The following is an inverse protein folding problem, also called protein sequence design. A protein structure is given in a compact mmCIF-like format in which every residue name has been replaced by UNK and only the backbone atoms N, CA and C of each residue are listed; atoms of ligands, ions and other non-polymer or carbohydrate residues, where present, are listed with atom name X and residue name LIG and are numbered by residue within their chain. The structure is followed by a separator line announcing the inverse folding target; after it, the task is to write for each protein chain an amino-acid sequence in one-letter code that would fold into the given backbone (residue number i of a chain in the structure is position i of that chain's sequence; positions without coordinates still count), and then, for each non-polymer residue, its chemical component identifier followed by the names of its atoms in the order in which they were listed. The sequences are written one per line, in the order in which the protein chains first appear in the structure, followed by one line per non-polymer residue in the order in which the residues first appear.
data_IF_148338541409
#
_entry.id   IF_148338541409
#
_cell.length_a   1.000
_cell.length_b   1.000
_cell.length_c   1.000
_cell.angle_alpha   90.00
_cell.angle_beta   90.00
_cell.angle_gamma   90.00
#
_symmetry.space_group_name_H-M   'P 1'
#
loop_
_entity.id
_entity.type
_entity.pdbx_description
1 polymer ?
#
# COMPACT_ATOMS: atom_id res chain seq x y z
N UNK A 1 -1.63 18.04 -17.76
CA UNK A 1 -1.43 18.03 -16.20
C UNK A 1 -2.71 17.53 -15.77
N UNK A 2 -2.20 16.96 -14.24
CA UNK A 2 -3.44 16.04 -13.78
C UNK A 2 -4.94 16.64 -13.44
N UNK A 3 -4.46 18.19 -13.33
CA UNK A 3 -5.62 19.32 -12.93
C UNK A 3 -6.78 18.72 -13.77
N UNK A 4 -6.86 18.06 -14.87
CA UNK A 4 -8.26 17.79 -15.33
C UNK A 4 -8.95 16.44 -15.50
N UNK A 5 -7.98 15.80 -14.47
CA UNK A 5 -8.43 14.28 -14.66
C UNK A 5 -9.48 13.74 -13.57
N UNK A 6 -10.69 13.40 -13.99
CA UNK A 6 -11.84 12.72 -12.75
C UNK A 6 -10.98 12.01 -11.30
N UNK A 7 -11.66 12.87 -10.44
CA UNK A 7 -11.01 12.57 -9.17
C UNK A 7 -10.86 11.08 -8.36
N UNK A 8 -11.65 9.78 -8.99
CA UNK A 8 -11.86 8.73 -8.96
C UNK A 8 -10.07 7.90 -9.72
N UNK A 9 -9.36 8.85 -10.71
CA UNK A 9 -8.34 8.43 -11.37
C UNK A 9 -7.19 9.09 -10.50
N UNK A 10 -7.80 10.05 -9.74
CA UNK A 10 -6.16 10.86 -9.01
C UNK A 10 -6.45 9.83 -7.73
N UNK A 11 -7.57 9.31 -6.93
CA UNK A 11 -7.40 8.76 -6.05
C UNK A 11 -6.70 7.34 -6.19
N UNK A 12 -6.56 6.74 -7.67
CA UNK A 12 -6.08 5.41 -7.98
C UNK A 12 -4.66 5.73 -7.99
N UNK A 13 -4.14 6.62 -8.83
CA UNK A 13 -2.99 7.26 -8.99
C UNK A 13 -1.98 7.23 -7.55
N UNK A 14 -2.85 8.03 -6.78
CA UNK A 14 -2.29 8.25 -5.32
C UNK A 14 -2.21 6.75 -4.94
N UNK A 15 -3.40 5.88 -4.70
CA UNK A 15 -2.64 4.47 -4.08
C UNK A 15 -1.35 3.61 -4.77
N UNK A 16 -1.36 4.00 -5.55
CA UNK A 16 -0.26 3.21 -6.63
C UNK A 16 1.16 4.17 -6.12
N UNK A 17 1.24 5.38 -5.93
CA UNK A 17 1.95 6.12 -4.92
C UNK A 17 2.26 5.94 -4.60
N UNK A 18 1.54 5.59 -3.26
CA UNK A 18 1.49 4.90 -1.58
C UNK A 18 2.16 3.79 -1.81
N UNK A 19 1.88 2.96 -2.47
CA UNK A 19 2.69 1.37 -3.10
C UNK A 19 4.20 1.42 -3.00
N UNK A 20 4.65 2.35 -4.20
CA UNK A 20 5.71 2.80 -4.43
C UNK A 20 6.70 3.24 -3.18
N UNK A 21 5.78 4.54 -2.89
CA UNK A 21 6.75 4.97 -1.81
C UNK A 21 6.88 3.98 -0.62
N UNK A 22 6.18 3.55 -0.46
CA UNK A 22 5.99 2.09 0.88
C UNK A 22 6.96 1.23 0.79
N UNK A 23 7.61 0.35 -0.65
CA UNK A 23 8.47 0.22 -0.90
C UNK A 23 9.89 0.67 -0.82
N UNK A 24 10.08 1.96 -0.77
CA UNK A 24 11.13 2.46 -1.09
C UNK A 24 11.58 3.45 0.10
N UNK A 25 10.41 3.18 1.60
CA UNK A 25 10.90 4.67 2.84
C UNK A 25 11.63 3.42 3.79
N UNK A 26 12.77 4.15 4.00
CA UNK A 26 14.15 3.48 4.96
C UNK A 26 13.85 3.93 5.62
N UNK A 27 12.87 4.61 6.69
CA UNK A 27 12.14 4.50 8.10
C UNK A 27 11.09 3.30 8.38
N UNK A 28 10.38 3.30 7.28
CA UNK A 28 9.39 2.01 7.15
C UNK A 28 9.88 1.01 6.99
N UNK A 29 11.52 0.37 6.67
CA UNK A 29 11.57 -0.34 6.48
C UNK A 29 10.98 -2.06 6.15
N UNK A 30 10.26 -1.76 5.21
CA UNK A 30 9.12 -3.06 4.93
C UNK A 30 9.79 -4.32 4.58
N UNK A 31 9.72 -5.25 5.41
CA UNK A 31 10.77 -6.53 5.33
C UNK A 31 10.96 -7.10 3.98
N UNK A 32 11.52 -7.75 3.89
CA UNK A 32 11.88 -8.31 2.51
C UNK A 32 10.93 -9.11 1.68
N UNK A 33 10.30 -10.16 2.82
CA UNK A 33 9.09 -10.84 2.30
C UNK A 33 7.76 -10.12 1.85
N UNK A 34 7.64 -9.06 2.91
CA UNK A 34 6.37 -8.43 2.07
C UNK A 34 6.94 -7.25 1.54
N UNK A 35 7.70 -7.06 0.93
CA UNK A 35 8.75 -6.19 0.01
C UNK A 35 8.59 -6.62 -1.78
N UNK A 36 8.96 -8.11 -1.30
CA UNK A 36 8.26 -9.12 -2.40
C UNK A 36 6.85 -9.12 -3.30
N UNK A 37 5.91 -9.27 -1.89
CA UNK A 37 4.19 -9.87 -1.95
C UNK A 37 4.15 -8.12 -2.85
N UNK A 38 4.48 -7.27 -1.95
CA UNK A 38 3.79 -5.77 -3.05
C UNK A 38 4.16 -5.53 -4.43
N UNK A 39 5.19 -6.00 -4.94
CA UNK A 39 6.61 -6.20 -6.26
C UNK A 39 5.58 -7.32 -6.96
N UNK A 40 5.22 -8.62 -6.36
CA UNK A 40 4.30 -9.24 -7.31
C UNK A 40 2.94 -8.70 -7.51
N UNK A 41 2.00 -8.22 -6.43
CA UNK A 41 1.32 -7.56 -6.38
C UNK A 41 0.75 -6.29 -8.02
N UNK A 42 1.84 -5.62 -7.74
CA UNK A 42 2.42 -4.54 -9.26
C UNK A 42 3.18 -4.98 -10.01
N UNK A 43 3.76 -6.31 -10.29
CA UNK A 43 4.29 -6.95 -10.87
C UNK A 43 2.53 -7.43 -12.20
N UNK A 44 1.60 -7.05 -11.84
CA UNK A 44 0.25 -7.34 -13.11
C UNK A 44 -0.16 -6.01 -13.48
N UNK A 45 0.61 -4.65 -13.40
CA UNK A 45 0.74 -3.82 -14.18
C UNK A 45 1.56 -3.83 -15.52
N UNK A 46 2.68 -4.68 -15.19
CA UNK A 46 3.50 -4.64 -16.10
C UNK A 46 3.40 -5.87 -17.52
N UNK A 47 2.48 -6.69 -17.53
CA UNK A 47 2.24 -7.40 -18.37
C UNK A 47 0.58 -7.42 -19.02
N UNK A 48 0.33 -6.40 -20.08
CA UNK A 48 -0.88 -5.86 -20.51
C UNK A 48 -1.72 -6.87 -21.06
N UNK A 49 -0.77 -8.11 -21.03
CA UNK A 49 -1.81 -9.14 -22.19
C UNK A 49 -2.52 -10.37 -21.43
N UNK A 50 -2.22 -10.47 -20.20
CA UNK A 50 -2.78 -11.28 -19.27
C UNK A 50 -4.68 -11.27 -18.80
N UNK A 51 -4.69 -10.33 -19.27
CA UNK A 51 -5.80 -10.11 -18.65
C UNK A 51 -6.85 -9.71 -19.84
N UNK A 52 -7.23 -8.73 -20.66
CA UNK A 52 -8.09 -8.13 -21.60
C UNK A 52 -6.79 -7.64 -23.06
N UNK A 53 -7.58 -7.91 -24.33
CA UNK A 53 -7.17 -7.75 -25.52
C UNK A 53 -7.08 -6.23 -25.87
N UNK A 54 -6.19 -5.59 -25.95
CA UNK A 54 -5.58 -4.26 -26.30
C UNK A 54 -6.79 -3.65 -27.21
N UNK A 55 -7.79 -4.04 -28.10
CA UNK A 55 -8.08 -3.65 -29.86
C UNK A 55 -9.67 -2.65 -29.61
N UNK A 56 -9.75 -2.62 -27.77
CA UNK A 56 -11.38 -2.17 -27.94
C UNK A 56 -11.19 -0.27 -27.22
N UNK A 57 -11.50 0.60 -27.82
CA UNK A 57 -11.06 2.04 -27.85
C UNK A 57 -12.18 2.26 -26.27
N UNK A 58 -11.68 2.63 -25.47
CA UNK A 58 -12.58 2.83 -23.65
C UNK A 58 -12.35 1.87 -22.33
N UNK A 59 -12.09 0.43 -22.89
CA UNK A 59 -12.07 -0.57 -22.16
C UNK A 59 -10.31 -0.97 -21.42
N UNK A 60 -9.26 -0.51 -21.96
CA UNK A 60 -8.32 -0.52 -21.24
C UNK A 60 -7.84 0.48 -20.33
N UNK A 61 -8.93 1.25 -19.96
CA UNK A 61 -8.65 2.45 -18.55
C UNK A 61 -9.75 1.62 -17.96
N UNK A 62 -10.74 1.30 -17.89
CA UNK A 62 -11.49 0.46 -16.83
C UNK A 62 -10.61 -0.74 -16.71
N UNK A 63 -9.84 -1.55 -17.06
CA UNK A 63 -9.15 -2.14 -16.57
C UNK A 63 -8.11 -1.87 -15.43
N UNK A 64 -7.34 -0.69 -15.67
CA UNK A 64 -6.46 -0.42 -14.50
C UNK A 64 -6.79 0.45 -13.85
N UNK A 65 -7.87 0.56 -13.92
CA UNK A 65 -8.93 1.47 -12.56
C UNK A 65 -9.42 -0.23 -11.96
N UNK A 66 -9.76 -1.09 -12.17
CA UNK A 66 -10.25 -2.18 -11.80
C UNK A 66 -8.96 -2.64 -11.05
N UNK A 67 -8.22 -2.71 -11.66
CA UNK A 67 -6.61 -3.45 -11.26
C UNK A 67 -6.26 -2.83 -9.92
N UNK A 68 -6.07 -1.55 -10.33
CA UNK A 68 -5.33 -0.97 -8.76
C UNK A 68 -6.85 -0.78 -7.91
N UNK A 69 -7.47 -0.64 -8.27
CA UNK A 69 -8.54 -1.30 -7.01
C UNK A 69 -7.95 -2.96 -6.34
N UNK A 70 -8.41 -3.66 -6.92
CA UNK A 70 -7.86 -5.14 -6.74
C UNK A 70 -6.44 -5.06 -6.09
N UNK A 71 -5.64 -4.92 -6.57
CA UNK A 71 -4.05 -4.80 -5.87
C UNK A 71 -4.42 -3.95 -4.30
N UNK A 72 -4.84 -3.05 -4.61
CA UNK A 72 -5.72 -1.66 -3.31
C UNK A 72 -6.30 -2.98 -1.96
N UNK A 73 -7.18 -3.88 -2.29
CA UNK A 73 -7.60 -4.69 -1.79
C UNK A 73 -6.95 -5.87 -1.35
N UNK A 74 -6.32 -6.13 -1.83
CA UNK A 74 -4.72 -7.02 -1.69
C UNK A 74 -4.08 -6.64 -0.51
N UNK A 75 -3.77 -5.70 -0.43
CA UNK A 75 -2.50 -4.88 0.15
C UNK A 75 -3.15 -3.67 1.40
N UNK A 76 -4.08 -3.91 1.32
CA UNK A 76 -5.22 -3.25 1.94
C UNK A 76 -4.30 -2.87 3.61
N UNK A 77 -4.41 -4.04 4.25
CA UNK A 77 -3.26 -4.01 5.51
C UNK A 77 -1.87 -3.51 5.52
N UNK A 78 -1.12 -3.79 4.34
CA UNK A 78 -0.26 -2.58 4.14
C UNK A 78 -0.15 -1.90 3.54
N UNK A 79 -0.99 -0.93 3.10
CA UNK A 79 -1.37 0.40 2.99
C UNK A 79 -1.60 1.19 3.78
N UNK A 80 -3.10 1.10 5.09
CA UNK A 80 -3.13 1.19 6.16
C UNK A 80 -1.90 1.50 7.37
N UNK A 81 -1.28 0.26 6.98
CA UNK A 81 0.09 0.51 8.35
C UNK A 81 0.92 1.29 7.73
N UNK A 82 1.37 1.69 6.59
CA UNK A 82 2.33 2.70 5.87
C UNK A 82 1.83 3.88 5.88
N UNK A 83 0.40 4.32 5.84
CA UNK A 83 -0.06 5.67 5.64
C UNK A 83 0.19 6.25 7.44
N UNK A 84 -0.76 4.98 7.97
CA UNK A 84 -0.64 5.12 9.65
C UNK A 84 0.87 5.96 9.62
N UNK A 85 2.05 4.96 9.70
CA UNK A 85 3.04 5.38 9.66
C UNK A 85 3.55 6.70 9.05
N UNK A 86 3.35 6.91 8.25
CA UNK A 86 3.46 8.56 8.06
C UNK A 86 3.25 9.45 8.36
N UNK A 87 1.43 9.40 9.16
CA UNK A 87 0.78 10.63 9.67
C UNK A 87 1.35 10.36 11.35
N UNK A 88 2.26 9.17 11.76
CA UNK A 88 2.61 9.47 13.28
C UNK A 88 4.40 10.25 12.87
N UNK A 89 4.72 9.82 12.02
CA UNK A 89 5.89 10.50 11.71
C UNK A 89 5.85 11.89 11.34
N UNK A 90 4.70 12.04 10.87
CA UNK A 90 4.51 13.78 10.98
C UNK A 90 4.12 14.14 11.63
N UNK A 91 3.41 13.79 12.38
CA UNK A 91 2.79 14.40 14.04
C UNK A 91 4.14 14.57 14.70
N UNK A 92 4.87 13.43 14.51
CA UNK A 92 6.64 13.23 15.58
C UNK A 92 7.83 14.60 14.87
N UNK A 93 7.27 14.97 13.84
CA UNK A 93 8.15 16.01 13.23
C UNK A 93 7.92 17.57 13.45
N UNK A 94 6.12 17.63 13.91
CA UNK A 94 5.49 18.71 14.20
C UNK A 94 5.62 19.26 15.45
N UNK A 95 6.15 18.27 16.49
CA UNK A 95 5.91 18.24 17.88
C UNK A 95 6.90 18.95 18.57
N UNK A 96 8.26 18.76 17.81
CA UNK A 96 9.15 18.15 18.77
C UNK A 96 10.47 19.57 18.22
N UNK A 97 10.21 20.66 18.83
CA UNK A 97 11.08 21.97 19.11
C UNK A 97 12.15 21.30 20.16
N UNK A 98 12.25 20.34 20.92
CA UNK A 98 13.21 20.25 21.47
C UNK A 98 13.55 18.86 21.88
N UNK A 99 12.87 17.51 20.96
CA UNK A 99 13.53 16.11 21.30
C UNK A 99 14.71 15.63 20.38
N UNK A 100 15.54 14.91 21.02
CA UNK A 100 16.98 14.41 20.46
C UNK A 100 16.78 13.64 19.11
N UNK A 101 17.44 13.16 18.20
CA UNK A 101 17.35 12.52 16.90
C UNK A 101 17.46 11.14 17.37
N UNK A 102 17.96 10.80 18.39
CA UNK A 102 18.08 9.25 18.75
C UNK A 102 16.58 8.81 19.65
N UNK A 103 15.62 9.72 20.38
CA UNK A 103 14.54 9.18 20.95
C UNK A 103 13.70 9.53 19.89
N UNK A 104 13.55 10.25 18.59
CA UNK A 104 12.50 9.95 17.38
C UNK A 104 13.24 9.01 16.58
N UNK A 105 14.19 7.91 16.34
CA UNK A 105 14.30 6.89 15.94
C UNK A 105 13.37 5.98 16.84
N UNK A 106 13.97 5.86 18.24
CA UNK A 106 13.58 4.83 18.30
C UNK A 106 11.69 4.92 18.75
N UNK A 107 10.85 6.02 18.50
CA UNK A 107 9.69 6.08 18.90
C UNK A 107 9.20 5.07 17.09
N UNK A 108 9.88 5.63 16.50
CA UNK A 108 9.65 5.43 15.16
C UNK A 108 10.08 3.98 14.39
N UNK A 109 10.58 3.41 15.13
CA UNK A 109 11.34 2.30 15.06
C UNK A 109 10.22 1.25 16.07
N UNK A 110 9.58 1.76 17.39
CA UNK A 110 8.82 1.08 17.45
C UNK A 110 7.41 1.04 17.29
N UNK A 111 7.25 2.08 16.60
CA UNK A 111 5.84 2.63 15.71
C UNK A 111 5.66 1.25 14.70
N UNK A 112 6.52 1.70 14.04
CA UNK A 112 6.95 0.36 12.76
C UNK A 112 6.47 -1.07 13.07
N UNK A 113 7.15 -1.62 14.17
CA UNK A 113 7.73 -2.72 14.62
C UNK A 113 5.49 -3.08 15.15
N UNK A 114 5.51 -1.72 15.75
CA UNK A 114 3.99 -2.49 16.07
C UNK A 114 3.01 -2.55 14.71
N UNK A 115 3.04 -1.80 13.80
CA UNK A 115 2.15 -1.55 12.67
C UNK A 115 2.24 -2.88 12.20
N UNK A 116 3.51 -3.05 11.47
CA UNK A 116 3.50 -4.36 10.68
C UNK A 116 3.33 -5.76 11.71
N UNK A 117 2.90 -5.68 12.85
CA UNK A 117 3.14 -6.81 13.67
C UNK A 117 1.20 -7.06 13.16
N UNK A 118 0.43 -5.71 13.10
CA UNK A 118 -0.99 -5.66 13.12
C UNK A 118 -0.91 -5.93 11.87
N UNK A 119 -0.54 -5.22 10.59
CA UNK A 119 -0.56 -6.02 9.28
C UNK A 119 -0.55 -7.21 8.95
N UNK A 120 0.50 -7.66 9.70
CA UNK A 120 0.29 -9.42 9.73
C UNK A 120 -0.70 -10.31 9.86
N UNK A 121 -1.29 -9.96 11.33
CA UNK A 121 -2.49 -10.62 12.01
C UNK A 121 -3.52 -10.05 11.18
N UNK A 122 -3.66 -8.84 10.68
CA UNK A 122 -4.67 -8.46 9.86
C UNK A 122 -5.36 -9.39 9.27
N UNK A 123 -3.89 -9.73 7.97
CA UNK A 123 -3.98 -10.48 6.98
C UNK A 123 -4.20 -12.12 6.83
N UNK A 124 -3.70 -12.33 8.33
CA UNK A 124 -3.51 -14.06 8.24
C UNK A 124 -5.27 -14.26 8.69
N UNK A 125 -6.05 -13.35 9.46
CA UNK A 125 -7.22 -13.28 9.78
C UNK A 125 -8.06 -13.24 8.77
N UNK A 126 -7.76 -12.38 7.58
CA UNK A 126 -8.44 -12.45 6.38
C UNK A 126 -8.34 -13.83 5.85
N UNK A 127 -7.14 -14.39 5.53
CA UNK A 127 -7.09 -15.47 4.85
C UNK A 127 -7.91 -16.39 5.33
N UNK A 128 -8.26 -16.92 6.79
CA UNK A 128 -8.59 -17.72 7.35
C UNK A 128 -10.16 -17.53 7.19
N UNK A 129 -10.83 -15.98 7.29
CA UNK A 129 -12.25 -16.17 6.90
C UNK A 129 -12.22 -16.71 5.61
N UNK A 130 -11.74 -16.17 4.43
CA UNK A 130 -11.87 -16.58 3.17
C UNK A 130 -11.84 -17.88 3.20
N UNK A 131 -10.55 -18.76 3.69
CA UNK A 131 -11.09 -20.62 3.60
C UNK A 131 -12.23 -20.70 4.25
N UNK A 132 -12.84 -20.50 5.26
CA UNK A 132 -14.13 -21.10 5.96
C UNK A 132 -15.13 -21.24 5.73
N UNK A 133 -15.55 -19.58 4.77
CA UNK A 133 -16.71 -19.69 3.40
C UNK A 133 -16.58 -19.99 2.24
N UNK A 134 -15.63 -20.77 1.92
CA UNK A 134 -15.30 -21.70 0.88
C UNK A 134 -15.79 -22.90 0.67
N UNK A 135 -16.22 -23.82 2.52
CA UNK A 135 -16.39 -24.82 3.03
C UNK A 135 -17.68 -24.89 4.07
N UNK A 136 -18.90 -23.36 3.31
CA UNK A 136 -20.17 -23.72 3.51
C UNK A 136 -21.08 -23.27 2.60
#
# INVERSE_FOLDING_TARGET
GLDRAPGFIVDRLDKLRYMIRMISDVDWRLPHDEVKRVLNALAYFTEPDDLIPDHIPGLGFLDDAIMVELVTRELKHELEAYIDFCDYRDRVSREQGRETAVSRKDWLDDRRSALQSRMRRRRQRGKQRASTGLFD
#
